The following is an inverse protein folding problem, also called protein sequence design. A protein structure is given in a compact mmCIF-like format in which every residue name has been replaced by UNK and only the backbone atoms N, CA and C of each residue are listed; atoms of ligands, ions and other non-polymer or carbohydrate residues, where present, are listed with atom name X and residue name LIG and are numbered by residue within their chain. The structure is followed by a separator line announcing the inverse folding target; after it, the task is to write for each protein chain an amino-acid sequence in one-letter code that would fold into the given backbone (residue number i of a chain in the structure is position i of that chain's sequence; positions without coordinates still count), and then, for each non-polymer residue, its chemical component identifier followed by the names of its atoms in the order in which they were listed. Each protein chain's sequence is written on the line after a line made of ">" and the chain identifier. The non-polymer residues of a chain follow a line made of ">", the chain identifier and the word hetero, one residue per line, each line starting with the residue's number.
data_IF_478316859251
#
_entry.id   IF_478316859251
#
_cell.length_a   1.000
_cell.length_b   1.000
_cell.length_c   1.000
_cell.angle_alpha   90.00
_cell.angle_beta   90.00
_cell.angle_gamma   90.00
#
_symmetry.space_group_name_H-M   'P 1'
#
loop_
_entity.id
_entity.type
_entity.pdbx_description
1 polymer ?
#
# COMPACT_ATOMS: atom_id res chain seq x y z
N UNK A 1 2.13 -45.70 -57.32
CA UNK A 1 2.72 -44.79 -56.57
C UNK A 1 2.21 -43.05 -56.73
N UNK A 2 1.56 -43.08 -55.39
CA UNK A 2 0.78 -42.05 -54.82
C UNK A 2 1.99 -40.79 -54.71
N UNK A 3 1.74 -39.06 -55.08
CA UNK A 3 1.79 -38.54 -53.69
C UNK A 3 0.96 -37.31 -54.12
N UNK A 4 0.10 -37.03 -53.64
CA UNK A 4 -1.11 -36.08 -53.42
C UNK A 4 -0.28 -34.89 -52.40
N UNK A 5 -0.91 -33.84 -52.88
CA UNK A 5 -1.29 -33.01 -52.06
C UNK A 5 -0.72 -32.51 -50.32
N UNK A 6 -1.45 -30.85 -50.83
CA UNK A 6 -0.16 -30.03 -49.84
C UNK A 6 -0.94 -30.44 -48.43
N UNK A 7 0.18 -29.52 -47.57
CA UNK A 7 -0.38 -29.16 -46.23
C UNK A 7 0.22 -27.94 -45.53
N UNK A 8 -0.59 -26.87 -46.05
CA UNK A 8 -0.51 -25.95 -44.72
C UNK A 8 -1.18 -25.68 -44.03
N UNK A 9 -0.40 -25.68 -42.88
CA UNK A 9 -1.09 -25.64 -41.45
C UNK A 9 0.03 -26.24 -40.55
N UNK A 10 0.75 -25.39 -39.30
CA UNK A 10 0.24 -25.07 -38.05
C UNK A 10 0.60 -23.19 -38.21
N UNK A 11 -0.17 -22.70 -37.46
CA UNK A 11 0.01 -21.67 -36.85
C UNK A 11 0.34 -21.87 -35.39
N UNK A 12 1.77 -22.26 -35.08
CA UNK A 12 2.14 -22.39 -33.73
C UNK A 12 2.00 -21.16 -32.65
N UNK A 13 1.16 -21.67 -32.09
CA UNK A 13 0.31 -20.83 -31.19
C UNK A 13 1.74 -19.66 -30.53
N UNK A 14 2.22 -18.76 -30.28
CA UNK A 14 3.31 -18.00 -29.73
C UNK A 14 2.67 -18.20 -27.84
N UNK A 15 3.69 -19.17 -27.26
CA UNK A 15 3.21 -19.52 -25.43
C UNK A 15 4.02 -18.41 -24.95
N UNK A 16 3.82 -17.20 -24.61
CA UNK A 16 5.26 -16.06 -24.32
C UNK A 16 4.35 -15.12 -23.21
N UNK A 17 2.90 -14.92 -23.71
CA UNK A 17 2.39 -13.50 -23.24
C UNK A 17 1.55 -13.11 -21.77
N UNK A 18 0.88 -14.41 -21.57
CA UNK A 18 0.09 -14.32 -20.25
C UNK A 18 1.08 -14.91 -18.73
N UNK A 19 1.81 -15.21 -19.06
CA UNK A 19 2.46 -15.29 -17.37
C UNK A 19 2.72 -13.96 -17.05
N UNK A 20 2.93 -13.50 -17.73
CA UNK A 20 3.37 -12.11 -17.01
C UNK A 20 2.94 -10.74 -16.81
N UNK A 21 1.53 -11.02 -17.20
CA UNK A 21 0.52 -10.20 -16.95
C UNK A 21 -0.33 -10.67 -16.30
N UNK A 22 -0.49 -12.25 -16.24
CA UNK A 22 -0.99 -12.50 -14.61
C UNK A 22 0.24 -12.61 -13.71
N UNK A 23 1.64 -12.89 -13.15
CA UNK A 23 1.99 -12.32 -12.17
C UNK A 23 2.07 -10.83 -11.94
N UNK A 24 1.75 -9.79 -13.10
CA UNK A 24 1.52 -8.57 -12.21
C UNK A 24 0.51 -8.24 -11.64
N UNK A 25 -0.35 -8.68 -12.41
CA UNK A 25 -1.86 -8.91 -11.82
C UNK A 25 -2.09 -9.23 -10.16
N UNK A 26 -1.45 -10.70 -10.22
CA UNK A 26 -1.28 -11.04 -8.80
C UNK A 26 -0.49 -10.20 -7.99
N UNK A 27 0.63 -9.77 -7.89
CA UNK A 27 1.45 -8.54 -7.30
C UNK A 27 0.31 -7.41 -7.18
N UNK A 28 -0.72 -7.30 -8.17
CA UNK A 28 -1.14 -6.18 -7.70
C UNK A 28 -2.19 -5.84 -6.84
N UNK A 29 -2.69 -6.58 -7.07
CA UNK A 29 -3.55 -7.61 -6.00
C UNK A 29 -3.26 -7.71 -4.66
N UNK A 30 -2.33 -8.50 -4.18
CA UNK A 30 -1.51 -8.84 -3.28
C UNK A 30 -0.84 -7.46 -2.59
N UNK A 31 -0.77 -6.23 -3.35
CA UNK A 31 0.00 -4.97 -3.09
C UNK A 31 -1.52 -4.51 -2.26
N UNK A 32 -2.74 -4.56 -3.10
CA UNK A 32 -3.52 -4.13 -2.60
C UNK A 32 -4.45 -3.90 -1.01
N UNK A 33 -4.33 -5.80 -1.01
CA UNK A 33 -4.89 -5.89 0.03
C UNK A 33 -3.59 -5.89 1.31
N UNK A 34 -2.58 -5.66 0.94
CA UNK A 34 -1.84 -5.54 1.95
C UNK A 34 -2.06 -3.81 2.35
N UNK A 35 -1.92 -3.03 1.55
CA UNK A 35 -2.21 -1.49 1.98
C UNK A 35 -3.60 -1.42 2.97
N UNK A 36 -4.14 -2.37 2.03
CA UNK A 36 -6.22 -2.11 2.98
C UNK A 36 -5.55 -2.61 4.56
N UNK A 37 -4.63 -3.83 4.87
CA UNK A 37 -4.59 -4.10 5.80
C UNK A 37 -3.86 -2.97 6.78
N UNK A 38 -2.56 -2.30 6.18
CA UNK A 38 -2.07 -0.84 6.63
C UNK A 38 -2.78 0.04 6.88
N UNK A 39 -3.79 0.56 6.38
CA UNK A 39 -5.12 1.62 6.64
C UNK A 39 -5.83 1.03 7.79
N UNK A 40 -6.10 -0.10 7.90
CA UNK A 40 -7.15 -0.67 9.12
C UNK A 40 -6.18 -0.32 10.77
N UNK A 41 -4.82 -0.59 10.65
CA UNK A 41 -4.29 -0.78 11.73
C UNK A 41 -3.87 0.73 11.57
N UNK A 42 -3.84 1.54 10.96
CA UNK A 42 -3.52 3.02 10.92
C UNK A 42 -4.63 3.66 11.45
N UNK A 43 -6.16 3.76 11.25
CA UNK A 43 -7.18 4.07 12.11
C UNK A 43 -7.19 3.61 13.23
N UNK A 44 -6.69 2.17 13.63
CA UNK A 44 -6.41 2.39 15.25
C UNK A 44 -5.50 2.98 15.83
N UNK A 45 -4.52 3.34 15.28
CA UNK A 45 -3.29 4.21 15.65
C UNK A 45 -4.02 5.36 16.03
N UNK A 46 -4.68 6.35 15.33
CA UNK A 46 -6.04 7.45 14.84
C UNK A 46 -6.32 7.23 15.96
N UNK A 47 -7.31 6.03 16.58
CA UNK A 47 -7.97 6.06 17.49
C UNK A 47 -7.50 6.17 19.21
N UNK A 48 -6.39 5.37 19.21
CA UNK A 48 -4.76 5.64 19.97
C UNK A 48 -5.24 6.81 20.49
N UNK A 49 -4.32 7.88 19.23
CA UNK A 49 -3.76 9.00 19.17
C UNK A 49 -5.02 9.89 19.89
N UNK A 50 -6.03 9.92 19.06
CA UNK A 50 -6.98 10.83 19.67
C UNK A 50 -7.47 10.64 20.97
N UNK A 51 -7.02 9.55 21.62
CA UNK A 51 -7.38 8.76 23.20
C UNK A 51 -6.03 9.22 24.13
N UNK A 52 -4.90 9.89 23.12
CA UNK A 52 -3.88 10.00 24.09
C UNK A 52 -3.31 8.91 24.80
N UNK A 53 -3.12 7.74 24.16
CA UNK A 53 -3.00 6.59 24.56
C UNK A 53 -1.42 6.38 23.31
N UNK A 54 -0.58 7.38 23.44
CA UNK A 54 0.57 7.60 22.90
C UNK A 54 1.58 5.59 22.24
N UNK A 55 1.68 5.37 23.70
CA UNK A 55 2.63 4.36 23.18
C UNK A 55 1.92 3.33 21.90
N UNK A 56 0.47 3.12 22.44
CA UNK A 56 -0.23 2.36 21.89
C UNK A 56 -0.42 2.87 20.22
N UNK A 57 -0.29 3.94 20.09
CA UNK A 57 -0.45 4.88 18.86
C UNK A 57 1.15 4.47 17.84
N UNK A 58 1.83 4.82 18.58
CA UNK A 58 2.88 4.71 17.98
C UNK A 58 2.93 3.35 17.76
N UNK A 59 2.87 2.16 18.18
CA UNK A 59 3.04 0.64 17.53
C UNK A 59 2.39 0.51 16.73
N UNK A 60 1.24 1.02 16.38
CA UNK A 60 -0.15 0.88 15.43
C UNK A 60 0.39 1.56 14.40
N UNK A 61 0.71 2.76 14.26
CA UNK A 61 1.47 3.78 13.06
C UNK A 61 2.84 2.95 12.70
N UNK A 62 3.77 2.09 13.05
CA UNK A 62 5.00 1.85 13.25
C UNK A 62 4.39 0.17 11.75
N UNK A 63 3.42 -0.46 12.69
CA UNK A 63 3.16 -1.23 11.88
C UNK A 63 1.99 -1.19 10.56
N UNK A 64 1.28 0.00 10.41
CA UNK A 64 0.62 0.73 9.42
C UNK A 64 2.14 1.19 8.29
N UNK A 65 3.20 1.98 8.96
CA UNK A 65 4.00 1.76 7.67
C UNK A 65 4.87 0.49 7.28
N UNK A 66 4.68 -0.49 7.84
CA UNK A 66 5.48 -1.89 7.81
C UNK A 66 4.68 -2.01 6.65
N UNK A 67 3.62 -2.49 6.99
CA UNK A 67 1.89 -2.46 5.56
C UNK A 67 2.56 -2.20 3.94
N UNK A 68 2.83 -0.69 4.87
CA UNK A 68 2.72 0.50 3.34
C UNK A 68 4.20 0.11 2.68
N UNK A 69 5.04 -0.37 3.27
CA UNK A 69 6.40 -0.50 2.44
C UNK A 69 6.02 -2.07 2.26
N UNK A 70 5.40 -2.84 2.82
CA UNK A 70 5.64 -4.69 2.35
C UNK A 70 4.54 -4.28 0.96
N UNK A 71 3.75 -3.53 1.02
CA UNK A 71 2.62 -3.00 -0.52
C UNK A 71 3.86 -2.82 -1.40
N UNK A 72 4.53 -1.57 -0.94
CA UNK A 72 5.11 -0.75 -2.12
C UNK A 72 6.33 -2.27 -3.20
N UNK A 73 6.63 -2.99 -1.91
CA UNK A 73 7.80 -4.03 -2.64
C UNK A 73 6.91 -4.82 -3.05
N UNK A 74 5.89 -5.30 -3.02
CA UNK A 74 4.91 -6.12 -4.31
C UNK A 74 4.88 -5.49 -5.77
N UNK A 75 4.64 -4.24 -5.81
CA UNK A 75 4.48 -3.42 -6.82
C UNK A 75 5.61 -3.14 -7.75
N UNK A 76 5.50 -3.26 -8.97
CA UNK A 76 6.30 -2.68 -9.48
C UNK A 76 7.18 -1.50 -9.73
N UNK A 77 8.08 -0.86 -9.47
CA UNK A 77 9.00 0.35 -9.66
C UNK A 77 8.11 1.72 -10.13
N UNK A 78 7.33 1.49 -11.22
CA UNK A 78 7.05 1.90 -12.55
C UNK A 78 5.01 2.06 -12.09
N UNK A 79 4.84 1.36 -10.85
CA UNK A 79 3.50 1.58 -10.74
C UNK A 79 2.77 2.74 -10.14
N UNK A 80 2.20 3.44 -10.62
CA UNK A 80 1.43 4.84 -10.56
C UNK A 80 1.14 5.11 -8.78
N UNK A 81 0.96 4.16 -8.63
CA UNK A 81 0.66 3.92 -6.75
C UNK A 81 1.40 4.29 -6.09
N UNK A 82 3.24 3.72 -6.43
CA UNK A 82 4.21 3.49 -5.58
C UNK A 82 4.64 4.44 -5.08
N UNK A 83 4.21 5.85 -5.47
CA UNK A 83 4.92 7.35 -5.53
C UNK A 83 3.34 7.70 -3.76
N UNK A 84 2.41 7.43 -4.29
CA UNK A 84 1.63 7.73 -3.45
C UNK A 84 1.52 7.09 -2.30
N UNK A 85 1.78 5.45 -2.26
CA UNK A 85 1.75 4.83 -0.80
C UNK A 85 3.21 5.08 -0.21
N UNK A 86 4.63 5.49 -0.71
CA UNK A 86 5.04 6.28 -0.07
C UNK A 86 5.50 7.44 0.56
N UNK A 87 4.51 8.29 -0.18
CA UNK A 87 4.04 9.86 0.54
C UNK A 87 3.73 9.14 1.97
N UNK A 88 1.90 8.50 1.78
CA UNK A 88 1.32 8.28 2.65
C UNK A 88 2.43 7.26 4.15
N UNK A 89 3.43 6.69 3.89
CA UNK A 89 4.14 6.46 4.70
C UNK A 89 5.23 7.60 5.47
N UNK A 90 5.39 8.16 4.40
CA UNK A 90 6.58 9.22 4.90
C UNK A 90 5.56 9.89 6.39
N UNK A 91 4.25 10.55 5.87
CA UNK A 91 3.58 11.22 6.67
C UNK A 91 2.92 10.47 7.78
N UNK A 92 2.92 9.09 7.91
CA UNK A 92 2.66 8.27 9.28
C UNK A 92 3.52 8.07 10.20
N UNK A 93 5.25 7.78 8.79
CA UNK A 93 6.75 8.40 10.35
C UNK A 93 6.75 9.52 10.57
N UNK A 94 6.10 10.48 9.92
CA UNK A 94 6.73 11.72 10.26
C UNK A 94 5.97 11.95 11.93
N UNK A 95 4.64 10.96 11.78
CA UNK A 95 3.70 11.40 13.40
C UNK A 95 4.13 10.18 14.12
N UNK A 96 5.08 9.05 13.66
CA UNK A 96 5.45 8.43 14.78
C UNK A 96 6.64 9.07 15.34
N UNK A 97 7.96 9.86 14.78
CA UNK A 97 8.74 10.55 15.01
C UNK A 97 8.05 11.59 16.00
N UNK A 98 7.58 12.49 15.65
CA UNK A 98 6.61 13.54 16.39
C UNK A 98 6.38 12.71 17.93
N UNK A 99 5.38 11.78 17.87
CA UNK A 99 5.09 11.13 19.19
C UNK A 99 5.90 11.03 19.84
N UNK A 100 6.79 10.15 19.39
CA UNK A 100 8.31 9.68 20.16
C UNK A 100 9.21 10.60 20.81
N UNK A 101 9.15 11.88 20.24
CA UNK A 101 10.35 13.53 20.64
C UNK A 101 9.40 13.67 21.79
N UNK A 102 8.05 13.27 21.48
CA UNK A 102 6.85 13.86 23.20
C UNK A 102 7.09 13.53 23.80
N UNK A 103 7.59 11.97 23.68
CA UNK A 103 7.88 11.13 25.45
C UNK A 103 8.61 11.30 25.98
N UNK A 104 9.86 11.47 24.57
CA UNK A 104 11.10 11.92 25.27
C UNK A 104 11.52 13.06 25.61
N UNK A 105 10.47 13.90 25.67
CA UNK A 105 10.35 15.62 26.49
C UNK A 105 9.61 15.51 27.61
N UNK A 106 9.00 14.35 27.61
CA UNK A 106 8.00 14.37 28.96
C UNK A 106 6.48 14.52 29.02
N UNK A 107 6.39 15.34 27.37
CA UNK A 107 4.97 15.81 27.34
C UNK A 107 4.11 14.94 27.43
N UNK A 108 3.05 15.39 27.96
CA UNK A 108 1.73 14.18 28.37
C UNK A 108 0.63 14.26 27.67
N UNK A 109 0.32 14.94 26.31
CA UNK A 109 -0.23 16.04 24.92
C UNK A 109 -0.12 16.06 23.80
N UNK A 110 -0.18 15.66 22.59
CA UNK A 110 -0.12 16.14 21.45
C UNK A 110 -0.85 17.51 21.11
N UNK A 111 0.65 18.57 21.23
CA UNK A 111 0.25 19.88 20.74
C UNK A 111 0.01 19.82 19.41
N UNK A 112 0.01 18.84 18.26
CA UNK A 112 -0.10 19.18 17.32
C UNK A 112 -0.59 18.11 16.80
N UNK A 113 -2.43 18.76 16.15
CA UNK A 113 -3.20 17.98 15.37
C UNK A 113 -2.74 16.67 14.70
N UNK A 114 -3.77 15.65 14.54
CA UNK A 114 -3.28 14.47 13.27
C UNK A 114 -2.69 14.63 12.33
N UNK A 115 -4.18 15.77 12.10
CA UNK A 115 -4.13 15.89 10.30
C UNK A 115 -2.58 17.53 9.68
N UNK A 116 -1.59 17.37 10.70
CA UNK A 116 -0.98 18.53 10.48
C UNK A 116 0.15 17.01 9.86
N UNK A 117 0.31 15.74 10.03
CA UNK A 117 0.93 14.95 9.59
C UNK A 117 0.28 13.91 8.83
N UNK A 118 -0.81 13.23 9.05
CA UNK A 118 -1.31 12.37 7.98
C UNK A 118 -2.28 13.09 6.97
N UNK A 119 -2.19 13.17 5.82
CA UNK A 119 -3.39 14.00 5.27
C UNK A 119 -4.73 12.78 5.20
N UNK A 120 -5.78 13.13 5.25
CA UNK A 120 -7.20 12.00 4.86
C UNK A 120 -6.98 11.91 3.18
N UNK A 121 -7.39 10.57 3.28
CA UNK A 121 -7.28 9.62 1.87
C UNK A 121 -7.96 9.80 0.62
N UNK A 122 -8.31 11.21 0.96
CA UNK A 122 -9.05 12.02 0.04
C UNK A 122 -8.05 12.32 -1.59
N UNK A 123 -7.02 12.06 -1.24
CA UNK A 123 -5.64 12.88 -1.92
C UNK A 123 -4.50 11.83 -2.42
N UNK A 124 -4.49 10.47 -2.21
CA UNK A 124 -3.60 9.66 -1.97
C UNK A 124 -3.97 8.65 -2.96
N UNK A 125 -5.41 7.82 -2.45
CA UNK A 125 -5.77 6.51 -2.81
C UNK A 125 -6.78 7.18 -3.85
N UNK A 126 -7.06 6.90 -5.13
CA UNK A 126 -8.11 7.54 -6.06
C UNK A 126 -7.75 5.82 -6.86
N UNK A 127 -7.26 5.21 -6.48
CA UNK A 127 -7.28 4.00 -7.18
C UNK A 127 -8.45 3.14 -6.25
N UNK A 128 -9.83 2.70 -6.85
CA UNK A 128 -10.10 2.00 -6.12
C UNK A 128 -10.80 1.54 -5.03
N UNK A 129 -11.54 2.66 -4.76
CA UNK A 129 -12.85 2.39 -2.95
C UNK A 129 -14.00 2.42 -3.90
N UNK A 130 -14.40 3.21 -5.09
CA UNK A 130 -15.42 2.91 -5.61
C UNK A 130 -16.32 1.98 -6.29
N UNK A 131 -15.96 0.43 -5.80
CA UNK A 131 -16.39 -0.67 -6.44
C UNK A 131 -17.05 -1.76 -5.46
N UNK A 132 -17.36 -1.10 -4.08
CA UNK A 132 -18.38 -1.46 -3.42
C UNK A 132 -19.32 -0.78 -2.40
N UNK A 133 -19.81 0.10 -3.36
CA UNK A 133 -21.25 0.79 -2.25
C UNK A 133 -21.89 0.70 -3.46
#
# INVERSE_FOLDING_TARGET
>A
MSVTSGAFGDASAVPGGTSAVEDYAARVEEASAVATEGAIVEQQAMVHDKANRIQNAITCYVQASNRLAEAVSLLPSAHPDVRAICQHRTEVDSRVTYLRSMMDEGKSEPTLPLEHHIKPVGSVMAVQLDRFL
#
